data_IF_260846218339
#
_entry.id   IF_260846218339
#
_cell.length_a   1.000
_cell.length_b   1.000
_cell.length_c   1.000
_cell.angle_alpha   90.00
_cell.angle_beta   90.00
_cell.angle_gamma   90.00
#
_symmetry.space_group_name_H-M   'P 1'
#
loop_
_entity.id
_entity.type
_entity.pdbx_description
1 polymer ?
#
# COMPACT_ATOMS: atom_id res chain seq x y z
N UNK A 1 33.65 21.41 -0.08
CA UNK A 1 34.84 21.54 0.75
C UNK A 1 35.01 22.91 1.03
N UNK A 2 35.67 23.35 0.14
CA UNK A 2 36.03 24.45 0.33
C UNK A 2 35.84 25.77 1.02
N UNK A 3 34.56 25.99 1.13
CA UNK A 3 33.76 26.98 1.91
C UNK A 3 33.74 26.30 3.65
N UNK A 4 33.70 24.63 3.36
CA UNK A 4 33.90 24.73 5.29
C UNK A 4 35.23 24.55 5.51
N UNK A 5 36.01 24.67 4.87
CA UNK A 5 37.67 24.55 5.71
C UNK A 5 37.62 25.55 5.68
N UNK A 6 37.22 26.51 4.36
CA UNK A 6 37.52 28.46 4.60
C UNK A 6 37.00 29.30 6.12
N UNK A 7 35.70 28.61 6.48
CA UNK A 7 34.80 28.66 7.68
C UNK A 7 35.83 27.97 8.99
N UNK A 8 36.11 27.02 8.75
CA UNK A 8 36.58 26.37 9.58
C UNK A 8 38.47 25.99 9.98
N UNK A 9 38.91 27.56 9.13
CA UNK A 9 40.56 27.80 9.25
C UNK A 9 41.29 27.61 10.13
N UNK A 10 40.20 28.09 11.30
CA UNK A 10 41.33 27.95 12.81
C UNK A 10 41.22 26.47 13.55
N UNK A 11 40.35 26.04 12.68
CA UNK A 11 40.41 24.65 13.04
C UNK A 11 40.01 23.24 12.22
N UNK A 12 41.48 23.43 11.35
CA UNK A 12 41.42 22.50 10.36
C UNK A 12 40.41 20.62 10.77
N UNK A 13 41.06 20.37 11.85
CA UNK A 13 40.54 18.64 12.15
C UNK A 13 39.22 18.82 12.48
N UNK A 14 38.11 20.06 12.41
CA UNK A 14 36.92 19.54 12.49
C UNK A 14 36.11 19.07 11.20
N UNK A 15 36.97 19.64 10.09
CA UNK A 15 36.67 19.25 8.76
C UNK A 15 37.08 17.54 8.79
N UNK A 16 38.29 17.25 9.00
CA UNK A 16 38.99 15.99 9.07
C UNK A 16 38.18 15.10 9.70
N UNK A 17 37.54 15.35 10.55
CA UNK A 17 36.66 14.40 11.99
C UNK A 17 35.58 14.35 11.13
N UNK A 18 34.81 14.94 10.30
CA UNK A 18 33.84 14.41 10.19
C UNK A 18 34.25 13.41 8.79
N UNK A 19 35.01 13.01 8.04
CA UNK A 19 35.46 12.02 7.27
C UNK A 19 35.84 10.77 7.97
N UNK A 20 36.70 11.23 9.40
CA UNK A 20 36.88 9.33 9.67
C UNK A 20 35.66 9.17 10.56
N UNK A 21 34.50 9.91 11.12
CA UNK A 21 33.18 9.75 11.85
C UNK A 21 32.10 8.69 10.61
N UNK A 22 32.22 9.51 9.20
CA UNK A 22 31.76 8.53 8.17
C UNK A 22 32.76 7.19 8.18
N UNK A 23 34.08 7.02 7.93
CA UNK A 23 34.69 5.56 7.77
C UNK A 23 34.25 4.86 9.02
N UNK A 24 33.97 5.50 9.98
CA UNK A 24 33.14 4.72 11.27
C UNK A 24 31.67 4.29 11.06
N UNK A 25 30.83 4.80 10.31
CA UNK A 25 30.12 4.70 10.22
C UNK A 25 29.30 3.93 8.96
N UNK A 26 28.96 2.37 9.60
CA UNK A 26 29.19 1.31 8.50
C UNK A 26 27.51 0.61 9.02
N UNK A 27 26.27 1.14 8.04
CA UNK A 27 25.09 -0.11 9.03
C UNK A 27 24.67 -0.44 7.60
N UNK A 28 24.39 -1.71 7.84
CA UNK A 28 23.95 -2.42 6.83
C UNK A 28 22.04 -2.67 6.75
N UNK A 29 21.49 -2.26 6.14
CA UNK A 29 20.21 -2.88 6.23
C UNK A 29 19.85 -3.76 5.09
N UNK A 30 19.16 -5.12 5.87
CA UNK A 30 18.75 -6.17 4.72
C UNK A 30 17.26 -5.57 4.41
N UNK A 31 17.27 -5.07 3.10
CA UNK A 31 16.45 -4.82 2.42
C UNK A 31 15.77 -6.41 1.19
N UNK A 32 16.43 -7.14 1.21
CA UNK A 32 15.89 -8.85 0.40
C UNK A 32 15.65 -9.37 1.35
N UNK A 33 15.54 -10.30 2.45
CA UNK A 33 15.05 -11.28 3.41
C UNK A 33 13.23 -10.32 3.59
N UNK A 34 12.85 -11.66 4.13
CA UNK A 34 11.42 -11.41 3.68
C UNK A 34 11.21 -12.05 5.26
N UNK A 35 10.31 -11.48 5.87
CA UNK A 35 9.84 -11.57 7.77
C UNK A 35 8.75 -12.11 7.31
N UNK A 36 7.93 -12.84 6.86
CA UNK A 36 6.37 -13.36 6.59
C UNK A 36 6.15 -13.95 8.45
N UNK A 37 5.16 -13.38 8.84
CA UNK A 37 4.52 -14.00 9.88
C UNK A 37 3.85 -15.92 9.74
N UNK A 38 4.67 -16.64 10.89
CA UNK A 38 4.03 -17.80 10.92
C UNK A 38 2.86 -18.00 11.35
N UNK A 39 1.12 -18.45 10.72
CA UNK A 39 0.59 -19.19 11.39
C UNK A 39 0.59 -20.23 12.24
N UNK A 40 -0.10 -20.63 13.33
CA UNK A 40 0.22 -21.82 14.34
C UNK A 40 -0.94 -22.08 14.56
N UNK A 41 -1.45 -23.13 14.00
CA UNK A 41 -2.60 -23.93 14.16
C UNK A 41 -2.68 -24.51 16.02
N UNK A 42 -4.69 -24.36 16.27
CA UNK A 42 -4.06 -24.92 17.74
C UNK A 42 -4.05 -26.11 18.04
N UNK A 43 -4.70 -26.97 16.90
CA UNK A 43 -4.71 -28.54 17.32
C UNK A 43 -3.51 -29.07 16.86
N UNK A 44 -2.28 -28.05 16.73
CA UNK A 44 -1.00 -29.00 15.96
C UNK A 44 -0.69 -29.35 14.81
N UNK A 45 -1.61 -29.24 13.67
CA UNK A 45 -1.56 -29.51 12.48
C UNK A 45 -0.70 -28.68 11.86
N UNK A 46 -0.24 -29.16 10.47
CA UNK A 46 0.77 -27.73 9.27
C UNK A 46 -0.56 -26.60 9.38
N UNK A 47 0.03 -25.58 8.70
CA UNK A 47 -0.97 -24.26 7.70
C UNK A 47 -1.46 -24.99 6.19
N UNK A 48 -0.75 -26.00 5.94
CA UNK A 48 -0.87 -26.37 4.89
C UNK A 48 -2.01 -27.69 5.28
N UNK A 49 -2.37 -28.11 6.08
CA UNK A 49 -3.08 -28.93 6.26
C UNK A 49 -4.55 -28.87 7.22
N UNK A 50 -4.30 -27.68 7.72
CA UNK A 50 -5.62 -26.53 8.14
C UNK A 50 -6.34 -25.73 7.24
N UNK A 51 -5.17 -25.24 5.95
CA UNK A 51 -5.84 -24.92 5.19
C UNK A 51 -6.56 -25.64 4.17
N UNK A 52 -6.33 -26.65 4.13
CA UNK A 52 -7.02 -27.82 2.76
C UNK A 52 -8.29 -27.94 3.32
N UNK A 53 -8.18 -28.34 4.80
CA UNK A 53 -9.28 -28.63 5.85
C UNK A 53 -10.20 -27.55 5.78
N UNK A 54 -9.78 -26.70 5.92
CA UNK A 54 -11.09 -25.62 6.16
C UNK A 54 -11.48 -24.89 4.68
N UNK A 55 -11.10 -25.03 3.56
CA UNK A 55 -11.37 -24.98 2.36
C UNK A 55 -12.23 -25.96 2.03
N UNK A 56 -12.12 -27.35 1.75
CA UNK A 56 -12.97 -28.41 2.08
C UNK A 56 -14.23 -28.31 2.54
N UNK A 57 -14.18 -28.43 3.92
CA UNK A 57 -15.41 -27.43 4.66
C UNK A 57 -16.53 -26.86 4.42
N UNK A 58 -15.80 -25.88 3.69
CA UNK A 58 -16.45 -24.59 3.08
C UNK A 58 -17.09 -25.38 2.29
N UNK A 59 -16.62 -25.75 1.00
CA UNK A 59 -16.67 -25.93 -0.22
C UNK A 59 -18.00 -27.15 -0.48
N UNK A 60 -17.82 -28.11 0.58
CA UNK A 60 -19.18 -28.69 1.07
C UNK A 60 -20.68 -27.77 1.76
N UNK A 61 -20.41 -27.28 2.63
CA UNK A 61 -21.38 -26.44 3.00
C UNK A 61 -21.84 -25.32 1.75
N UNK A 62 -20.97 -24.76 0.82
CA UNK A 62 -21.45 -23.63 -0.28
C UNK A 62 -22.15 -24.61 -1.31
N UNK A 63 -21.27 -25.83 -2.22
CA UNK A 63 -21.59 -26.37 -3.12
C UNK A 63 -22.99 -27.61 -2.72
N UNK A 64 -22.86 -28.34 -1.80
CA UNK A 64 -23.59 -29.28 -1.37
C UNK A 64 -22.65 -30.62 -1.54
N UNK A 65 -22.55 -30.66 -2.55
CA UNK A 65 -21.52 -31.77 -3.18
C UNK A 65 -20.07 -31.18 -4.05
N UNK A 66 -19.37 -31.75 -3.76
CA UNK A 66 -18.10 -31.03 -4.55
C UNK A 66 -17.97 -31.92 -6.22
N UNK A 67 -18.36 -31.14 -7.47
CA UNK A 67 -17.57 -31.31 -8.62
C UNK A 67 -16.45 -31.95 -8.55
N UNK A 68 -16.46 -32.72 -10.13
CA UNK A 68 -15.11 -32.51 -10.44
C UNK A 68 -14.18 -31.51 -10.53
N UNK A 69 -15.21 -30.54 -11.25
CA UNK A 69 -14.14 -28.79 -11.78
C UNK A 69 -14.17 -28.56 -10.46
N UNK A 70 -15.13 -28.55 -9.21
CA UNK A 70 -14.38 -27.47 -7.92
C UNK A 70 -13.44 -28.07 -7.38
N UNK A 71 -13.42 -29.64 -6.89
CA UNK A 71 -12.42 -30.81 -7.01
C UNK A 71 -10.84 -30.10 -7.51
N UNK A 72 -10.71 -30.14 -8.60
CA UNK A 72 -9.89 -29.83 -9.43
C UNK A 72 -9.41 -28.91 -9.52
N UNK A 73 -10.45 -27.49 -9.64
CA UNK A 73 -9.60 -26.41 -9.15
C UNK A 73 -9.40 -26.08 -7.60
N UNK A 74 -9.45 -26.27 -6.80
CA UNK A 74 -9.84 -26.36 -5.72
C UNK A 74 -8.36 -27.57 -5.17
N UNK A 75 -7.79 -28.60 -5.36
CA UNK A 75 -6.42 -28.93 -5.72
C UNK A 75 -5.35 -28.48 -6.32
N UNK A 76 -5.96 -27.85 -7.22
CA UNK A 76 -4.66 -26.83 -8.27
C UNK A 76 -4.06 -26.08 -7.28
N UNK A 77 -5.14 -25.05 -7.06
CA UNK A 77 -5.12 -23.97 -6.22
C UNK A 77 -3.89 -24.00 -4.83
N UNK A 78 -4.85 -25.14 -4.01
CA UNK A 78 -4.21 -25.51 -2.75
C UNK A 78 -2.54 -25.78 -3.14
N UNK A 79 -1.96 -26.58 -3.91
CA UNK A 79 -1.01 -27.12 -4.68
C UNK A 79 -0.06 -25.93 -5.03
N UNK A 80 -0.83 -25.36 -5.23
CA UNK A 80 0.41 -23.81 -5.86
C UNK A 80 0.56 -23.35 -4.82
N UNK A 81 -0.47 -22.85 -3.81
CA UNK A 81 -0.07 -22.10 -2.37
C UNK A 81 0.38 -23.16 -1.52
N UNK A 82 0.28 -23.95 -1.31
CA UNK A 82 1.19 -24.87 -0.60
C UNK A 82 3.02 -25.25 -1.09
N UNK A 83 2.73 -24.95 -2.76
CA UNK A 83 4.38 -25.15 -3.09
C UNK A 83 5.10 -24.01 -3.25
N UNK A 84 4.70 -22.85 -2.63
CA UNK A 84 5.34 -21.47 -2.78
C UNK A 84 5.25 -21.10 -0.95
N UNK A 85 4.87 -21.71 -0.20
CA UNK A 85 4.35 -21.75 1.48
C UNK A 85 3.93 -20.55 1.88
N UNK A 86 2.94 -19.97 1.22
CA UNK A 86 2.14 -18.98 1.40
C UNK A 86 0.55 -19.61 2.04
N UNK A 87 0.32 -20.76 2.68
CA UNK A 87 -0.39 -21.25 3.32
C UNK A 87 -0.64 -20.67 4.75
N UNK A 88 0.24 -19.85 5.44
CA UNK A 88 0.41 -19.35 6.69
C UNK A 88 -0.36 -18.05 6.20
N UNK A 89 0.17 -17.30 4.96
CA UNK A 89 -0.69 -16.01 4.86
C UNK A 89 -1.80 -15.73 4.31
N UNK A 90 -2.58 -17.03 3.83
CA UNK A 90 -3.51 -17.33 3.62
C UNK A 90 -5.02 -17.81 5.43
N UNK A 91 -4.25 -18.07 6.07
CA UNK A 91 -4.45 -18.49 7.38
C UNK A 91 -4.52 -17.03 7.92
N UNK A 92 -3.55 -16.39 8.09
CA UNK A 92 -3.59 -15.06 8.71
C UNK A 92 -4.65 -14.37 8.62
N UNK A 93 -4.86 -14.15 6.88
CA UNK A 93 -6.41 -13.47 6.17
C UNK A 93 -7.11 -13.53 6.65
N UNK A 94 -7.48 -15.16 6.65
CA UNK A 94 -8.48 -15.83 7.13
C UNK A 94 -8.89 -15.46 8.53
N UNK A 95 -8.02 -15.77 9.29
CA UNK A 95 -8.48 -15.67 10.61
C UNK A 95 -9.07 -14.08 11.28
N UNK A 96 -8.38 -13.03 10.72
CA UNK A 96 -8.93 -11.69 11.19
C UNK A 96 -10.15 -11.63 10.09
N UNK A 97 -10.56 -12.17 9.13
CA UNK A 97 -11.80 -11.97 8.25
C UNK A 97 -13.14 -12.77 9.03
N UNK A 98 -12.42 -14.09 9.54
CA UNK A 98 -13.58 -14.94 10.28
C UNK A 98 -14.05 -14.10 11.64
N UNK A 99 -12.99 -13.41 12.08
CA UNK A 99 -13.45 -12.82 13.44
C UNK A 99 -14.23 -11.73 13.19
N UNK A 100 -14.12 -10.59 12.01
CA UNK A 100 -15.15 -9.88 11.49
C UNK A 100 -15.92 -10.33 11.07
N UNK A 101 -16.39 -11.85 10.56
CA UNK A 101 -17.63 -12.48 9.93
C UNK A 101 -18.38 -12.32 11.24
N UNK A 102 -18.00 -12.97 12.61
CA UNK A 102 -18.25 -13.76 13.89
C UNK A 102 -19.04 -12.31 14.54
N UNK A 103 -18.08 -11.15 14.24
CA UNK A 103 -18.70 -9.56 15.13
C UNK A 103 -19.42 -8.77 14.01
N UNK A 104 -19.76 -9.58 13.36
CA UNK A 104 -20.96 -8.90 12.24
C UNK A 104 -19.65 -7.62 11.62
N UNK A 105 -18.77 -7.43 11.21
CA UNK A 105 -18.38 -6.39 10.49
C UNK A 105 -18.51 -6.98 9.19
N UNK A 106 -18.70 -5.72 8.44
CA UNK A 106 -18.14 -6.06 7.19
C UNK A 106 -16.53 -6.22 6.27
N UNK A 107 -16.35 -7.26 5.54
CA UNK A 107 -15.26 -7.27 5.01
C UNK A 107 -15.14 -7.74 3.77
N UNK A 108 -14.08 -7.92 3.12
CA UNK A 108 -14.28 -8.36 1.43
C UNK A 108 -12.77 -8.18 0.90
N UNK A 109 -12.56 -9.08 -0.03
CA UNK A 109 -11.44 -8.93 -1.22
C UNK A 109 -11.40 -7.94 -2.26
N UNK A 110 -11.08 -7.43 -2.70
CA UNK A 110 -11.19 -6.98 -3.84
C UNK A 110 -9.43 -7.02 -4.68
N UNK A 111 -9.77 -6.45 -6.17
CA UNK A 111 -8.57 -6.75 -7.04
C UNK A 111 -8.59 -8.25 -7.51
N UNK A 112 -7.25 -8.71 -7.64
CA UNK A 112 -6.61 -9.97 -8.20
C UNK A 112 -7.25 -11.07 -7.38
N UNK A 113 -7.47 -10.83 -5.63
CA UNK A 113 -7.57 -12.20 -4.78
C UNK A 113 -9.32 -12.39 -4.80
N UNK A 114 -10.39 -11.61 -5.63
CA UNK A 114 -11.16 -12.55 -5.91
C UNK A 114 -11.26 -13.76 -6.85
N UNK A 115 -10.38 -13.93 -7.52
CA UNK A 115 -10.21 -14.77 -8.36
C UNK A 115 -9.67 -16.34 -8.29
N UNK A 116 -9.65 -16.38 -6.36
CA UNK A 116 -9.59 -17.58 -5.85
C UNK A 116 -10.05 -17.89 -5.42
N UNK A 117 -10.37 -19.24 -5.47
CA UNK A 117 -11.75 -20.48 -5.27
C UNK A 117 -10.92 -20.91 -3.47
N UNK A 118 -9.75 -20.83 -3.21
CA UNK A 118 -9.07 -20.81 -1.86
C UNK A 118 -10.06 -19.95 -0.87
N UNK A 119 -9.65 -18.23 -1.52
CA UNK A 119 -10.11 -17.06 -1.08
C UNK A 119 -11.38 -17.11 -0.89
N UNK A 120 -12.57 -17.57 -1.65
CA UNK A 120 -13.86 -17.37 -1.78
C UNK A 120 -14.27 -18.85 -0.44
N UNK A 121 -13.14 -20.34 -0.66
CA UNK A 121 -13.85 -21.30 0.73
C UNK A 121 -13.49 -20.48 2.10
N UNK A 122 -12.70 -19.91 1.53
CA UNK A 122 -12.12 -18.73 3.20
C UNK A 122 -13.24 -18.07 3.71
N UNK A 123 -13.98 -17.19 3.03
CA UNK A 123 -14.80 -16.35 2.53
C UNK A 123 -14.40 -15.00 3.17
N UNK A 124 -13.10 -14.90 2.47
CA UNK A 124 -12.34 -14.00 2.29
C UNK A 124 -12.99 -12.68 0.94
N UNK A 125 -13.40 -13.64 -0.14
CA UNK A 125 -14.45 -12.98 -1.18
C UNK A 125 -16.17 -13.66 -0.92
N UNK A 126 -17.25 -13.10 -1.44
CA UNK A 126 -18.14 -13.27 -1.80
C UNK A 126 -18.91 -13.66 -3.10
N UNK A 127 -17.76 -13.48 -4.14
CA UNK A 127 -17.71 -14.46 -5.44
C UNK A 127 -16.93 -15.21 -5.73
N UNK A 128 -18.40 -16.24 -6.21
CA UNK A 128 -18.00 -17.59 -7.03
C UNK A 128 -17.08 -17.33 -7.99
N UNK A 129 -15.75 -17.93 -8.09
CA UNK A 129 -14.86 -17.40 -8.97
C UNK A 129 -14.81 -18.81 -9.91
N UNK A 130 -15.83 -19.91 -9.98
CA UNK A 130 -15.60 -20.75 -10.84
C UNK A 130 -16.72 -20.30 -11.70
N UNK A 131 -18.20 -19.92 -10.78
CA UNK A 131 -19.31 -19.10 -12.03
C UNK A 131 -19.10 -18.24 -12.64
N UNK A 132 -18.43 -17.66 -12.51
CA UNK A 132 -17.81 -16.10 -13.23
C UNK A 132 -16.54 -16.52 -13.85
N UNK A 133 -16.26 -17.77 -13.93
CA UNK A 133 -14.73 -17.45 -14.93
C UNK A 133 -13.51 -16.31 -14.46
N UNK A 134 -13.46 -16.56 -12.88
CA UNK A 134 -12.36 -16.04 -12.63
C UNK A 134 -10.67 -16.80 -12.88
N UNK A 135 -9.99 -16.23 -13.18
CA UNK A 135 -8.41 -16.72 -13.28
C UNK A 135 -7.67 -16.66 -12.08
N UNK A 136 -7.47 -18.13 -11.32
CA UNK A 136 -6.19 -18.03 -10.00
C UNK A 136 -4.72 -17.39 -10.59
N UNK A 137 -4.82 -17.88 -12.05
CA UNK A 137 -3.34 -16.96 -12.47
C UNK A 137 -3.00 -15.81 -12.57
N UNK A 138 -4.03 -14.93 -12.18
CA UNK A 138 -4.00 -13.21 -12.39
C UNK A 138 -3.88 -13.05 -11.07
N UNK A 139 -4.17 -14.09 -9.88
CA UNK A 139 -3.97 -13.64 -8.50
C UNK A 139 -2.80 -14.15 -8.24
N UNK A 140 -2.45 -15.52 -8.72
CA UNK A 140 -0.75 -16.04 -8.17
C UNK A 140 -1.00 -17.14 -9.00
N UNK A 141 0.29 -17.14 -10.46
CA UNK A 141 0.93 -17.11 -11.57
C UNK A 141 1.96 -18.43 -11.04
N UNK A 142 1.73 -19.88 -11.05
CA UNK A 142 2.62 -20.93 -10.87
C UNK A 142 3.84 -20.62 -11.39
N UNK A 143 4.48 -19.68 -12.47
CA UNK A 143 5.60 -19.81 -12.55
C UNK A 143 6.41 -18.54 -12.16
N UNK A 144 5.59 -17.79 -11.78
CA UNK A 144 6.29 -16.31 -10.56
C UNK A 144 6.40 -16.53 -9.65
N UNK A 145 7.44 -16.10 -9.21
CA UNK A 145 7.48 -15.97 -7.48
C UNK A 145 7.61 -14.83 -7.15
N UNK A 146 6.44 -13.96 -7.28
CA UNK A 146 5.36 -13.00 -6.61
C UNK A 146 4.72 -13.16 -5.18
N UNK A 147 5.03 -12.49 -4.34
CA UNK A 147 4.18 -12.19 -3.69
C UNK A 147 2.82 -12.09 -3.45
N UNK A 148 1.56 -12.89 -3.05
CA UNK A 148 0.35 -12.63 -3.22
C UNK A 148 -0.19 -11.29 -2.21
N UNK A 149 -0.66 -10.60 -3.11
CA UNK A 149 -1.61 -9.30 -2.24
C UNK A 149 -3.00 -9.84 -2.03
N UNK A 150 -3.09 -9.88 -0.91
CA UNK A 150 -4.71 -10.20 -0.55
C UNK A 150 -4.95 -8.52 -0.35
N UNK A 151 -5.55 -7.92 -0.75
CA UNK A 151 -6.16 -5.87 -0.26
C UNK A 151 -7.60 -6.64 0.27
N UNK A 152 -8.14 -6.81 1.93
CA UNK A 152 -8.96 -6.71 2.37
C UNK A 152 -9.67 -5.20 2.60
N UNK A 153 -10.67 -5.26 2.04
CA UNK A 153 -11.27 -4.02 2.11
C UNK A 153 -11.66 -4.23 3.80
N UNK A 154 -12.28 -3.40 4.58
CA UNK A 154 -12.45 -3.07 6.01
C UNK A 154 -13.96 -2.23 6.46
N UNK A 155 -14.79 -2.55 7.02
CA UNK A 155 -15.85 -1.41 7.44
C UNK A 155 -14.56 -0.17 8.01
N UNK A 156 -15.02 0.92 7.87
CA UNK A 156 -14.49 1.54 9.14
C UNK A 156 -14.76 1.60 10.86
N UNK A 157 -15.89 1.61 10.85
CA UNK A 157 -16.40 1.41 12.42
C UNK A 157 -16.49 0.37 12.89
N UNK A 158 -15.38 -1.12 12.28
CA UNK A 158 -15.54 -2.27 12.53
C UNK A 158 -13.97 -2.34 12.43
N UNK A 159 -12.86 -1.62 11.92
CA UNK A 159 -11.80 -1.78 11.86
C UNK A 159 -10.97 -1.51 12.91
N UNK A 160 -11.48 -0.01 13.98
CA UNK A 160 -10.14 -0.34 15.39
C UNK A 160 -10.26 -1.98 16.04
N UNK A 161 -11.46 -2.47 15.95
CA UNK A 161 -11.76 -3.79 16.48
C UNK A 161 -10.70 -4.90 16.06
N UNK A 162 -10.69 -4.84 14.73
CA UNK A 162 -9.85 -5.87 13.97
C UNK A 162 -8.26 -5.70 14.44
N UNK A 163 -8.01 -4.47 14.15
CA UNK A 163 -6.69 -4.32 14.78
C UNK A 163 -6.23 -4.62 15.61
N UNK A 164 -7.46 -4.18 16.97
CA UNK A 164 -6.94 -4.71 18.31
C UNK A 164 -6.46 -6.63 18.29
N UNK A 165 -7.52 -6.81 17.75
CA UNK A 165 -7.34 -8.06 17.55
C UNK A 165 -6.41 -8.83 17.19
N UNK A 166 -6.12 -8.52 16.00
CA UNK A 166 -4.42 -8.82 15.02
C UNK A 166 -3.54 -8.69 16.28
N UNK A 167 -3.26 -7.10 17.03
CA UNK A 167 -2.21 -6.71 17.80
C UNK A 167 -2.19 -7.97 19.20
N UNK A 168 -3.82 -8.18 19.57
CA UNK A 168 -3.59 -9.75 20.82
C UNK A 168 -2.99 -11.04 20.50
N UNK A 169 -2.67 -10.91 19.25
CA UNK A 169 -3.21 -12.35 18.54
C UNK A 169 -1.65 -13.03 18.11
N UNK A 170 -0.95 -11.42 17.31
CA UNK A 170 0.01 -11.94 16.93
C UNK A 170 1.01 -10.81 17.35
N UNK A 171 0.78 -9.88 18.43
CA UNK A 171 1.75 -9.36 19.08
C UNK A 171 2.07 -7.48 18.24
N UNK A 172 3.18 -8.23 18.29
CA UNK A 172 3.66 -6.60 17.15
C UNK A 172 3.23 -6.41 15.56
N UNK A 173 1.93 -5.08 16.13
CA UNK A 173 1.23 -4.66 15.17
C UNK A 173 1.48 -2.96 14.70
N UNK A 174 1.69 -3.08 13.38
CA UNK A 174 1.59 -1.12 13.69
C UNK A 174 1.49 -0.79 12.78
N UNK A 175 0.90 0.32 12.60
CA UNK A 175 0.06 1.47 10.91
C UNK A 175 1.30 1.67 10.09
N UNK A 176 0.68 1.70 9.12
CA UNK A 176 1.77 2.40 8.03
C UNK A 176 1.49 3.59 7.58
N UNK A 177 2.54 4.84 7.94
CA UNK A 177 2.40 5.76 7.36
C UNK A 177 1.75 6.38 6.25
N UNK A 178 1.49 7.56 5.68
CA UNK A 178 1.54 7.95 4.62
C UNK A 178 1.58 9.34 4.33
N UNK A 179 2.92 9.52 3.86
CA UNK A 179 2.94 11.27 3.37
C UNK A 179 2.46 11.95 2.70
N UNK A 180 1.76 13.12 3.01
CA UNK A 180 1.33 14.41 2.49
C UNK A 180 1.96 15.04 1.64
N UNK A 181 2.48 15.21 0.62
CA UNK A 181 3.48 16.32 0.12
C UNK A 181 2.42 17.54 -0.92
N UNK A 182 3.30 18.61 -0.74
CA UNK A 182 2.77 19.84 -1.46
C UNK A 182 2.38 19.71 -2.97
N UNK A 183 1.29 19.20 -3.40
CA UNK A 183 0.43 19.23 -4.71
C UNK A 183 0.87 20.21 -5.45
N UNK A 184 0.39 19.90 -6.44
CA UNK A 184 0.49 21.91 -7.57
C UNK A 184 -0.32 23.00 -6.64
N UNK A 185 -2.03 22.85 -6.41
CA UNK A 185 -2.68 23.15 -6.04
C UNK A 185 -2.57 23.68 -4.81
N UNK A 186 -1.86 23.01 -3.67
CA UNK A 186 -1.85 23.17 -1.96
C UNK A 186 -0.50 24.02 -2.04
N UNK A 187 0.68 23.70 -2.83
CA UNK A 187 1.76 24.43 -2.93
C UNK A 187 1.15 26.20 -2.95
N UNK A 188 0.75 26.80 -4.38
CA UNK A 188 0.24 27.71 -4.79
C UNK A 188 -0.90 28.11 -3.62
N UNK A 189 -1.41 27.65 -2.83
CA UNK A 189 -2.28 28.66 -2.05
C UNK A 189 -1.68 28.96 -0.41
N UNK A 190 -0.32 27.80 -0.25
CA UNK A 190 0.99 27.98 0.89
C UNK A 190 1.16 29.30 0.34
N UNK A 191 2.11 29.08 -0.65
CA UNK A 191 3.18 30.70 -0.96
C UNK A 191 2.64 31.43 -0.93
N UNK A 192 1.48 31.69 -1.87
CA UNK A 192 0.22 32.90 -1.66
C UNK A 192 -0.13 33.34 -0.15
N UNK A 193 -0.26 32.19 0.55
CA UNK A 193 -0.46 32.93 1.94
C UNK A 193 0.63 33.79 2.46
N UNK A 194 1.86 32.79 2.30
CA UNK A 194 3.32 33.37 2.69
C UNK A 194 3.76 34.41 2.01
N UNK A 195 3.13 35.21 1.13
CA UNK A 195 3.58 35.74 0.10
C UNK A 195 2.21 37.42 0.63
N UNK A 196 1.30 36.97 1.45
CA UNK A 196 0.09 37.92 1.62
C UNK A 196 -0.44 38.34 -0.24
N UNK A 197 -0.61 37.51 -0.44
CA UNK A 197 -1.75 37.50 -1.69
C UNK A 197 -2.94 36.87 -1.28
N UNK A 198 -3.76 38.07 -1.39
CA UNK A 198 -5.36 37.76 -1.29
C UNK A 198 -5.74 36.47 -1.62
N UNK A 199 -6.90 36.08 -0.25
CA UNK A 199 -7.38 34.68 -0.29
C UNK A 199 -8.30 34.25 -1.67
N UNK A 200 -9.00 34.94 -2.30
CA UNK A 200 -9.54 35.36 -3.99
C UNK A 200 -8.38 34.97 -5.01
N UNK A 201 -7.37 35.84 -4.99
CA UNK A 201 -6.13 35.68 -6.31
C UNK A 201 -5.36 34.30 -5.96
N UNK A 202 -5.32 33.69 -4.70
CA UNK A 202 -4.65 32.73 -4.11
C UNK A 202 -5.32 31.58 -5.08
N UNK A 203 -6.76 31.67 -4.34
CA UNK A 203 -8.13 30.41 -5.12
C UNK A 203 -7.96 30.46 -6.65
N UNK A 204 -7.62 32.03 -6.98
CA UNK A 204 -8.06 31.80 -8.60
C UNK A 204 -6.79 31.15 -9.44
N UNK A 205 -5.36 31.43 -8.69
CA UNK A 205 -4.56 30.86 -9.43
C UNK A 205 -4.09 29.11 -9.29
N UNK A 206 -4.88 28.85 -8.38
CA UNK A 206 -5.00 27.35 -7.66
C UNK A 206 -5.85 26.58 -8.45
N UNK A 207 -7.28 26.90 -8.90
CA UNK A 207 -8.14 26.84 -9.62
C UNK A 207 -8.14 26.44 -11.21
N UNK A 208 -6.72 27.34 -11.63
CA UNK A 208 -5.82 27.17 -12.84
C UNK A 208 -5.46 25.92 -13.25
N UNK A 209 -5.34 25.04 -11.96
CA UNK A 209 -3.93 24.06 -12.15
C UNK A 209 -5.25 23.54 -12.58
N UNK A 210 -5.11 22.50 -13.84
CA UNK A 210 -6.30 21.58 -13.77
C UNK A 210 -6.38 20.00 -13.20
N UNK A 211 -7.43 19.73 -12.63
CA UNK A 211 -7.45 18.50 -11.71
C UNK A 211 -7.54 16.97 -12.86
N UNK A 212 -5.83 16.90 -12.55
CA UNK A 212 -5.36 15.35 -13.12
C UNK A 212 -4.48 14.46 -12.34
N UNK A 213 -4.43 13.09 -12.59
CA UNK A 213 -3.28 12.81 -11.77
C UNK A 213 -2.14 12.55 -11.81
N UNK A 214 -1.23 13.05 -11.30
CA UNK A 214 -0.09 13.43 -11.56
C UNK A 214 0.34 14.80 -11.65
N UNK A 215 -0.80 15.66 -11.90
CA UNK A 215 -0.68 17.44 -12.47
C UNK A 215 0.79 17.89 -11.47
N UNK A 216 1.91 18.18 -12.54
CA UNK A 216 3.02 19.35 -11.71
C UNK A 216 2.51 20.69 -12.29
N UNK A 217 3.23 21.32 -12.01
CA UNK A 217 2.77 23.27 -11.76
C UNK A 217 3.60 23.17 -13.34
N UNK A 218 5.20 22.35 -14.15
CA UNK A 218 5.49 22.58 -15.60
C UNK A 218 4.79 22.03 -16.19
N UNK A 219 4.00 20.75 -15.77
CA UNK A 219 2.91 20.42 -16.84
C UNK A 219 2.09 21.18 -17.39
N UNK A 220 1.25 21.98 -15.93
CA UNK A 220 -0.03 22.94 -15.86
C UNK A 220 0.23 24.66 -16.69
N UNK A 221 1.32 25.11 -16.70
CA UNK A 221 1.78 25.85 -17.41
C UNK A 221 2.14 25.58 -19.11
N UNK A 222 1.91 24.34 -19.67
CA UNK A 222 2.13 23.90 -20.54
C UNK A 222 0.50 23.86 -21.09
N UNK A 223 -0.35 23.07 -20.17
CA UNK A 223 -1.56 22.86 -20.43
C UNK A 223 -2.82 23.82 -20.90
N UNK A 224 -2.57 24.94 -19.92
CA UNK A 224 -3.53 26.00 -19.29
C UNK A 224 -2.95 27.74 -19.85
N UNK A 225 -3.50 27.72 -20.82
CA UNK A 225 -2.63 28.87 -21.36
C UNK A 225 -3.12 30.64 -20.72
N UNK A 226 -4.27 30.32 -19.54
CA UNK A 226 -4.81 31.35 -18.46
C UNK A 226 -3.45 31.27 -17.41
N UNK A 227 -2.80 30.31 -17.15
CA UNK A 227 -1.91 30.33 -16.10
C UNK A 227 -0.72 30.64 -16.28
N UNK A 228 -0.26 30.22 -17.84
CA UNK A 228 0.77 30.65 -17.93
C UNK A 228 0.68 32.20 -18.98
N UNK A 229 -0.40 32.92 -18.93
CA UNK A 229 -1.02 34.09 -19.56
C UNK A 229 -0.55 34.75 -17.53
N UNK A 230 -1.00 34.49 -16.64
CA UNK A 230 -0.94 35.06 -15.37
C UNK A 230 0.71 35.15 -15.14
N UNK A 231 1.22 34.06 -15.25
CA UNK A 231 2.76 34.33 -15.22
C UNK A 231 3.85 34.56 -15.88
N UNK A 232 3.01 35.37 -17.29
CA UNK A 232 3.90 36.01 -18.19
C UNK A 232 3.55 37.45 -17.68
N UNK A 233 2.52 37.72 -17.62
CA UNK A 233 2.00 39.42 -17.34
C UNK A 233 2.05 39.70 -15.76
N UNK A 234 1.40 39.08 -14.55
CA UNK A 234 1.98 39.43 -13.57
C UNK A 234 3.37 38.90 -12.74
N UNK A 235 4.43 40.35 -12.25
CA UNK A 235 5.63 39.51 -11.51
C UNK A 235 5.12 38.90 -10.65
N UNK A 236 4.28 39.16 -9.53
CA UNK A 236 3.68 38.72 -8.32
C UNK A 236 3.27 37.38 -8.41
N UNK A 237 2.63 36.68 -9.50
CA UNK A 237 1.97 35.44 -9.81
C UNK A 237 3.31 34.78 -10.36
N UNK A 238 4.35 35.28 -10.83
CA UNK A 238 5.80 34.78 -11.27
C UNK A 238 6.28 34.26 -10.21
N UNK A 239 6.52 35.14 -9.17
CA UNK A 239 7.25 35.12 -8.32
C UNK A 239 6.54 33.57 -7.64
N UNK A 240 5.38 33.75 -7.23
CA UNK A 240 4.38 32.66 -6.59
C UNK A 240 5.01 31.87 -7.26
N UNK A 241 4.66 31.24 -8.72
CA UNK A 241 5.07 30.03 -9.21
C UNK A 241 6.51 29.58 -9.28
N UNK A 242 7.26 30.45 -9.11
CA UNK A 242 8.73 30.02 -9.42
C UNK A 242 8.85 29.41 -7.77
N UNK A 243 8.46 29.99 -6.85
CA UNK A 243 8.85 29.31 -5.47
C UNK A 243 8.01 28.25 -5.37
N UNK A 244 6.79 28.27 -5.91
CA UNK A 244 6.15 26.78 -5.62
C UNK A 244 6.70 25.99 -6.46
N UNK A 245 7.01 25.64 -7.32
CA UNK A 245 8.10 24.96 -8.25
C UNK A 245 9.55 24.30 -7.78
N UNK A 246 10.02 24.79 -6.85
CA UNK A 246 11.06 24.68 -5.58
C UNK A 246 10.96 23.55 -4.49
N UNK A 247 9.28 23.68 -4.26
CA UNK A 247 8.60 22.96 -3.30
C UNK A 247 7.75 21.90 -3.39
N UNK A 248 7.08 22.19 -4.69
CA UNK A 248 6.24 20.91 -5.33
C UNK A 248 7.51 19.85 -5.24
#
# INVERSE_FOLDING_TARGET
>A
PEQMRSRFSDMPEACDNTLAITERCNVELDLKTRHAPRFKPADGSTAEELLTRLCYERAEQIYGQITGQIKERLDRELDVIESKGFASYFLIVWDFCSYAHKNNIPVGARGSGVGTLVGYCLGLCNVDPVRYDLLFERFMDPQRNEMPDIDIDICQDGRAKIIDYVRQKYGHVAQIITFGTMKARAVIRDICRVLGVPLDEADRLAKLVPDSLGMTLDRALKTEPQLKQAYEQNERTRKVIDICKRLE
#
